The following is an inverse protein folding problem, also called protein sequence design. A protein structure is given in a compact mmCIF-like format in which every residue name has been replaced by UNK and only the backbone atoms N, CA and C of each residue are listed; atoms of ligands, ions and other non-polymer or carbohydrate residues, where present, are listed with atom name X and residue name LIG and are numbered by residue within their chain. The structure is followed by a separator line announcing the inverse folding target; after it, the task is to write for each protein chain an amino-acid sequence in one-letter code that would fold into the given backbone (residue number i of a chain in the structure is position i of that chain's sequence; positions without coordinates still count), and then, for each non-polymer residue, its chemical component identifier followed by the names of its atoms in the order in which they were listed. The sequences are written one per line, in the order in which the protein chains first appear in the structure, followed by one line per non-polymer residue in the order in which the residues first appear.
data_IF_593487837436
#
_entry.id   IF_593487837436
#
_cell.length_a   1.000
_cell.length_b   1.000
_cell.length_c   1.000
_cell.angle_alpha   90.00
_cell.angle_beta   90.00
_cell.angle_gamma   90.00
#
_symmetry.space_group_name_H-M   'P 1'
#
loop_
_entity.id
_entity.type
_entity.pdbx_description
1 polymer ?
#
# COMPACT_ATOMS: atom_id res chain seq x y z
N UNK A 1 -21.07 10.46 16.90
CA UNK A 1 -20.16 11.90 16.95
C UNK A 1 -20.22 11.48 15.20
N UNK A 2 -20.12 12.27 14.73
CA UNK A 2 -19.82 12.40 13.06
C UNK A 2 -18.35 11.84 12.87
N UNK A 3 -18.24 11.05 12.36
CA UNK A 3 -16.97 10.63 11.64
C UNK A 3 -16.93 10.18 10.24
N UNK A 4 -17.00 11.62 9.61
CA UNK A 4 -17.50 11.52 8.18
C UNK A 4 -16.19 11.38 7.49
N UNK A 5 -14.90 11.39 7.97
CA UNK A 5 -13.62 11.35 8.02
C UNK A 5 -13.00 10.20 7.41
N UNK A 6 -12.96 9.48 6.24
CA UNK A 6 -12.44 8.44 5.86
C UNK A 6 -10.68 8.30 5.91
N UNK A 7 -10.04 9.90 6.28
CA UNK A 7 -8.75 10.00 6.41
C UNK A 7 -8.32 8.89 7.02
N UNK A 8 -7.11 8.38 6.71
CA UNK A 8 -6.30 6.88 7.10
C UNK A 8 -7.19 5.75 6.69
N UNK A 9 -8.05 5.52 6.22
CA UNK A 9 -9.15 4.17 6.05
C UNK A 9 -8.52 3.40 4.79
N UNK A 10 -8.21 4.34 3.71
CA UNK A 10 -7.88 4.06 2.85
C UNK A 10 -6.78 4.39 1.98
N UNK A 11 -5.84 3.42 1.29
CA UNK A 11 -4.46 3.95 1.21
C UNK A 11 -3.88 3.40 -0.44
N UNK A 12 -3.50 3.93 -1.14
CA UNK A 12 -2.91 3.52 -2.18
C UNK A 12 -1.43 3.32 -2.23
N UNK A 13 -0.82 1.99 -2.52
CA UNK A 13 0.04 1.62 -2.78
C UNK A 13 0.61 2.27 -3.98
N UNK A 14 1.21 3.33 -3.98
CA UNK A 14 1.20 4.30 -5.19
C UNK A 14 1.97 3.63 -6.43
N UNK A 15 1.50 3.54 -7.48
CA UNK A 15 2.49 3.19 -9.01
C UNK A 15 3.17 4.57 -9.42
N UNK A 16 4.60 3.65 -9.66
CA UNK A 16 5.46 5.08 -9.90
C UNK A 16 5.90 4.78 -11.64
N UNK A 17 5.63 6.01 -12.46
CA UNK A 17 6.09 6.16 -13.55
C UNK A 17 7.19 6.47 -13.63
N UNK A 18 7.66 5.59 -14.88
CA UNK A 18 8.93 5.70 -15.59
C UNK A 18 9.04 6.45 -16.92
N UNK A 19 10.68 7.40 -16.90
CA UNK A 19 10.75 7.96 -18.49
C UNK A 19 11.22 6.31 -19.24
N UNK A 20 11.95 6.67 -20.13
CA UNK A 20 12.58 5.82 -21.52
C UNK A 20 13.44 5.37 -20.94
N UNK A 21 14.56 5.92 -19.88
CA UNK A 21 15.51 5.25 -19.69
C UNK A 21 15.67 4.27 -18.53
N UNK A 22 14.38 4.26 -18.11
CA UNK A 22 13.77 3.59 -16.65
C UNK A 22 14.12 4.31 -15.38
N UNK A 23 14.50 5.43 -15.79
CA UNK A 23 14.74 6.67 -14.16
C UNK A 23 13.26 6.82 -13.99
N UNK A 24 12.62 6.77 -12.48
CA UNK A 24 11.20 7.31 -12.38
C UNK A 24 11.49 8.89 -12.65
N UNK A 25 9.61 9.11 -13.22
CA UNK A 25 9.49 10.37 -13.72
C UNK A 25 9.05 10.98 -12.01
N UNK A 26 9.49 12.39 -11.42
CA UNK A 26 9.07 12.50 -10.26
C UNK A 26 7.73 13.88 -10.53
N UNK A 27 7.82 14.04 -11.99
CA UNK A 27 6.91 15.26 -12.13
C UNK A 27 5.51 14.37 -12.00
N UNK A 28 5.44 13.15 -13.02
CA UNK A 28 3.72 12.56 -13.07
C UNK A 28 4.03 11.56 -11.76
N UNK A 29 4.60 11.53 -11.21
CA UNK A 29 4.74 10.51 -10.13
C UNK A 29 3.95 11.97 -8.58
N UNK A 30 4.67 12.93 -8.62
CA UNK A 30 3.96 14.32 -8.00
C UNK A 30 2.34 14.11 -8.70
N UNK A 31 2.16 14.52 -9.96
CA UNK A 31 0.46 14.88 -10.44
C UNK A 31 -0.24 13.64 -9.91
N UNK A 32 0.53 12.77 -9.85
CA UNK A 32 -0.65 11.20 -9.64
C UNK A 32 -0.62 11.18 -7.89
N UNK A 33 0.15 11.56 -7.02
CA UNK A 33 0.03 11.60 -6.10
C UNK A 33 -1.37 12.77 -5.51
N UNK A 34 -1.05 13.55 -5.96
CA UNK A 34 -1.85 14.99 -5.87
C UNK A 34 -3.62 14.05 -5.98
N UNK A 35 -3.74 13.70 -6.87
CA UNK A 35 -4.57 13.58 -7.84
C UNK A 35 -5.30 12.42 -6.82
N UNK A 36 -4.51 11.41 -6.31
CA UNK A 36 -4.84 10.55 -5.18
C UNK A 36 -5.40 11.16 -3.69
N UNK A 37 -4.87 12.04 -3.22
CA UNK A 37 -4.58 12.97 -2.42
C UNK A 37 -5.83 13.94 -2.27
N UNK A 38 -6.37 14.45 -3.51
CA UNK A 38 -7.46 15.13 -4.12
C UNK A 38 -8.70 14.09 -3.73
N UNK A 39 -8.58 12.79 -4.23
CA UNK A 39 -9.57 12.10 -3.64
C UNK A 39 -9.83 11.36 -2.55
N UNK A 40 -8.97 12.02 -1.48
CA UNK A 40 -8.99 11.11 0.04
C UNK A 40 -8.48 10.13 0.29
N UNK A 41 -7.44 9.52 -0.93
CA UNK A 41 -6.89 8.91 -0.50
C UNK A 41 -5.50 9.12 -0.10
N UNK A 42 -4.89 8.04 1.04
CA UNK A 42 -3.88 8.25 1.45
C UNK A 42 -2.45 7.49 0.60
N UNK A 43 -1.40 7.82 1.02
CA UNK A 43 -0.32 7.37 -0.08
C UNK A 43 0.72 6.32 0.78
N UNK A 44 0.47 5.04 0.21
CA UNK A 44 1.45 4.10 0.83
C UNK A 44 2.71 3.43 0.17
N UNK A 45 3.39 4.99 -0.18
CA UNK A 45 4.00 4.81 -1.62
C UNK A 45 5.53 3.59 -1.23
N UNK A 46 6.53 3.63 -1.89
CA UNK A 46 7.22 2.24 -1.76
C UNK A 46 6.57 0.90 -1.51
N UNK A 47 5.60 0.40 -2.04
CA UNK A 47 4.85 -0.86 -2.03
C UNK A 47 5.35 -2.03 -2.98
N UNK A 48 4.86 -2.93 -3.39
CA UNK A 48 5.13 -3.28 -4.55
C UNK A 48 4.16 -3.12 -5.50
N UNK A 49 3.06 -2.84 -5.44
CA UNK A 49 2.45 -1.86 -7.00
C UNK A 49 3.32 -0.63 -7.48
N UNK A 50 3.84 -0.06 -6.61
CA UNK A 50 5.67 0.94 -6.67
C UNK A 50 6.37 0.37 -7.52
N UNK A 51 6.29 -0.83 -7.72
CA UNK A 51 8.16 -1.34 -8.40
C UNK A 51 9.02 -1.27 -7.40
N UNK A 52 8.71 -1.30 -5.69
CA UNK A 52 9.53 -0.85 -4.78
C UNK A 52 11.15 -1.55 -5.03
N UNK A 53 11.41 -2.85 -5.26
CA UNK A 53 12.29 -3.33 -5.37
C UNK A 53 13.37 -3.37 -6.44
N UNK A 54 12.97 -2.87 -7.12
CA UNK A 54 13.57 -1.76 -8.68
C UNK A 54 14.07 -0.78 -8.46
N UNK A 55 13.50 0.04 -7.36
CA UNK A 55 14.23 1.09 -6.76
C UNK A 55 15.09 1.18 -5.67
N UNK A 56 16.24 2.08 -6.25
CA UNK A 56 17.39 2.04 -5.03
C UNK A 56 16.83 2.90 -3.85
N UNK A 57 17.76 3.03 -2.77
CA UNK A 57 17.56 3.72 -1.86
C UNK A 57 17.41 5.27 -1.85
N UNK A 58 18.37 6.15 -3.04
CA UNK A 58 18.07 7.36 -3.39
C UNK A 58 16.78 7.62 -3.58
N UNK A 59 16.52 6.47 -5.27
CA UNK A 59 15.32 6.69 -5.64
C UNK A 59 14.13 7.05 -4.93
N UNK A 60 14.08 6.17 -3.92
CA UNK A 60 13.12 6.36 -2.84
C UNK A 60 13.12 7.64 -1.96
N UNK A 61 14.30 8.04 -1.97
CA UNK A 61 14.70 9.42 -1.17
C UNK A 61 13.70 10.51 -1.88
N UNK A 62 14.66 10.28 -2.75
CA UNK A 62 14.70 11.68 -3.90
C UNK A 62 12.50 11.60 -4.36
N UNK A 63 12.27 10.33 -4.66
CA UNK A 63 10.89 10.72 -4.98
C UNK A 63 9.99 10.96 -3.62
N UNK A 64 10.27 10.82 -2.04
CA UNK A 64 9.77 10.94 -1.18
C UNK A 64 10.09 12.91 -0.90
N UNK A 65 11.49 13.46 -1.23
CA UNK A 65 11.41 14.73 -0.75
C UNK A 65 11.01 15.38 -1.79
N UNK A 66 10.87 15.20 -3.16
CA UNK A 66 9.97 16.00 -3.94
C UNK A 66 8.48 15.80 -3.56
N UNK A 67 7.82 14.75 -3.16
CA UNK A 67 6.34 14.93 -2.93
C UNK A 67 6.34 15.75 -1.46
N UNK A 68 7.09 15.71 -0.89
CA UNK A 68 7.27 17.20 0.83
C UNK A 68 6.97 18.39 0.36
N UNK A 69 8.54 18.24 -0.86
CA UNK A 69 8.53 19.40 -1.51
C UNK A 69 7.27 20.47 -2.54
N UNK A 70 6.64 19.10 -2.95
CA UNK A 70 5.47 19.24 -3.43
C UNK A 70 4.44 19.96 -2.82
N UNK A 71 4.55 19.83 -1.23
CA UNK A 71 3.31 20.04 -0.38
C UNK A 71 2.26 18.71 0.09
N UNK A 72 2.79 17.65 -0.31
CA UNK A 72 2.15 16.45 0.04
C UNK A 72 2.10 16.41 1.36
N UNK A 73 1.62 16.54 2.24
CA UNK A 73 1.78 16.19 3.50
C UNK A 73 2.20 15.10 4.46
N UNK A 74 3.14 15.22 5.29
CA UNK A 74 3.46 13.92 5.48
C UNK A 74 2.63 12.96 6.09
N UNK A 75 1.65 13.48 6.95
CA UNK A 75 0.58 12.62 7.61
C UNK A 75 -0.11 11.88 6.69
N UNK A 76 -0.32 12.54 5.19
CA UNK A 76 -0.35 10.98 4.10
C UNK A 76 0.10 10.29 3.65
N UNK A 77 1.43 10.02 3.84
CA UNK A 77 2.73 9.43 3.63
C UNK A 77 2.99 8.02 4.51
N UNK A 78 2.27 7.36 3.88
CA UNK A 78 3.34 5.71 4.82
C UNK A 78 4.48 5.05 3.49
N UNK A 79 5.50 5.60 3.53
CA UNK A 79 6.56 4.98 2.99
C UNK A 79 6.76 3.62 3.09
N UNK A 80 7.16 2.54 2.09
CA UNK A 80 8.02 1.15 1.99
C UNK A 80 9.35 0.91 2.82
N UNK A 81 9.45 0.87 3.62
CA UNK A 81 11.01 1.19 4.21
C UNK A 81 11.88 -0.53 4.48
N UNK A 82 11.09 -1.32 4.56
CA UNK A 82 11.71 -2.55 4.69
C UNK A 82 12.41 -3.13 3.18
N UNK A 83 13.45 -3.97 3.79
CA UNK A 83 14.37 -4.27 3.22
C UNK A 83 15.28 -5.43 3.57
N UNK A 84 15.91 -5.97 2.66
CA UNK A 84 16.85 -7.37 2.96
C UNK A 84 17.83 -6.70 3.78
N UNK A 85 18.70 -5.93 3.41
CA UNK A 85 19.88 -4.80 4.24
C UNK A 85 19.17 -3.90 5.16
N UNK A 86 19.60 -4.37 6.46
CA UNK A 86 19.06 -3.64 7.63
C UNK A 86 19.75 -2.07 7.40
N UNK A 87 20.88 -1.89 6.64
CA UNK A 87 21.51 -0.45 6.71
C UNK A 87 20.42 0.46 6.04
N UNK A 88 19.80 -0.46 4.70
CA UNK A 88 18.36 0.14 3.93
C UNK A 88 17.57 0.49 4.38
N UNK A 89 17.09 0.01 5.42
CA UNK A 89 15.76 0.19 6.23
C UNK A 89 15.64 0.79 7.12
N UNK A 90 17.00 1.38 7.96
CA UNK A 90 17.16 2.30 8.68
C UNK A 90 17.50 3.18 7.84
N UNK A 91 17.87 3.55 7.01
CA UNK A 91 18.47 4.81 6.47
C UNK A 91 16.83 5.18 5.83
N UNK A 92 16.16 5.04 5.25
CA UNK A 92 14.66 4.81 4.77
C UNK A 92 13.68 5.29 5.68
N UNK A 93 14.05 4.34 6.62
CA UNK A 93 12.64 4.88 8.19
C UNK A 93 13.38 6.11 8.82
N UNK A 94 14.37 6.18 8.66
CA UNK A 94 15.11 7.64 9.45
C UNK A 94 14.27 8.67 8.37
N UNK A 95 14.49 8.81 7.12
CA UNK A 95 14.23 9.70 6.06
C UNK A 95 12.57 10.52 6.04
N UNK A 96 11.69 9.12 6.06
CA UNK A 96 10.39 9.04 6.42
C UNK A 96 9.90 9.84 7.61
N UNK A 97 10.73 9.55 8.57
CA UNK A 97 10.73 9.98 9.97
C UNK A 97 10.67 12.08 9.69
N UNK A 98 11.97 12.26 9.11
CA UNK A 98 12.18 13.67 8.94
C UNK A 98 11.26 13.97 7.82
N UNK A 99 10.83 13.36 7.33
CA UNK A 99 9.92 13.96 6.75
C UNK A 99 8.42 13.94 7.24
N UNK A 100 8.22 13.79 8.36
CA UNK A 100 6.90 13.64 9.25
C UNK A 100 5.82 12.82 8.39
N UNK A 101 6.47 11.39 7.79
CA UNK A 101 5.39 11.03 7.52
C UNK A 101 4.45 10.43 8.39
N UNK A 102 3.03 9.57 8.34
CA UNK A 102 2.52 9.04 9.03
C UNK A 102 2.94 8.02 9.95
N UNK A 103 3.82 7.13 9.09
CA UNK A 103 4.62 5.76 9.72
C UNK A 103 5.04 5.20 8.44
N UNK A 104 6.00 4.55 8.70
CA UNK A 104 6.64 3.32 7.56
C UNK A 104 5.72 2.04 7.48
N UNK A 105 5.63 1.47 6.07
CA UNK A 105 4.94 0.44 5.85
C UNK A 105 6.44 -0.76 5.52
N UNK A 106 6.64 -1.65 6.37
CA UNK A 106 7.51 -2.58 6.75
C UNK A 106 7.76 -3.88 6.01
N UNK A 107 8.25 -4.41 4.73
CA UNK A 107 8.07 -5.16 4.31
C UNK A 107 8.99 -6.38 5.26
N UNK A 108 9.11 -7.73 5.92
CA UNK A 108 10.03 -8.42 6.43
C UNK A 108 11.03 -8.43 5.64
N UNK A 109 12.25 -9.09 5.54
CA UNK A 109 13.83 -9.26 4.76
C UNK A 109 13.07 -10.60 4.33
N UNK A 110 13.41 -10.36 2.78
CA UNK A 110 12.12 -11.56 1.80
C UNK A 110 13.69 -12.23 1.26
N UNK A 111 15.01 -12.34 1.38
CA UNK A 111 15.71 -13.21 0.03
C UNK A 111 15.71 -14.73 0.69
N UNK A 112 16.03 -14.58 1.82
CA UNK A 112 16.13 -16.13 2.17
C UNK A 112 14.73 -16.47 3.40
N UNK A 113 14.53 -17.40 3.08
CA UNK A 113 13.18 -18.29 3.03
C UNK A 113 13.21 -19.21 4.46
N UNK A 114 12.16 -19.62 4.94
CA UNK A 114 12.09 -20.46 6.05
C UNK A 114 13.05 -20.17 7.25
N UNK A 115 12.92 -18.60 7.45
CA UNK A 115 13.58 -17.89 8.30
C UNK A 115 12.59 -17.84 9.76
N UNK A 116 12.70 -18.57 11.29
CA UNK A 116 12.27 -18.43 12.35
C UNK A 116 11.90 -17.21 12.80
N UNK A 117 10.58 -17.30 13.28
CA UNK A 117 10.13 -15.49 13.90
C UNK A 117 11.17 -14.78 14.76
N UNK A 118 11.87 -16.49 15.41
CA UNK A 118 13.42 -15.05 16.38
C UNK A 118 14.40 -14.29 15.75
N UNK A 119 14.11 -14.88 14.10
CA UNK A 119 15.15 -14.03 13.04
C UNK A 119 14.71 -13.04 12.73
N UNK A 120 13.17 -12.73 12.66
CA UNK A 120 12.50 -11.79 12.04
C UNK A 120 11.88 -10.98 13.73
N UNK A 121 12.37 -10.96 14.49
CA UNK A 121 11.92 -10.50 15.80
C UNK A 121 13.25 -9.61 15.91
N UNK A 122 14.29 -10.27 15.51
CA UNK A 122 15.77 -10.07 15.58
C UNK A 122 15.98 -8.73 14.39
N UNK A 123 15.33 -8.79 13.45
CA UNK A 123 15.90 -8.15 12.32
C UNK A 123 14.80 -6.60 13.10
N UNK A 124 13.74 -7.06 13.31
CA UNK A 124 12.99 -5.65 13.29
C UNK A 124 13.37 -4.90 14.07
N UNK A 125 14.08 -5.62 15.85
CA UNK A 125 14.53 -5.25 16.67
C UNK A 125 15.20 -4.50 16.12
N UNK A 126 16.77 -4.81 15.53
CA UNK A 126 17.75 -4.16 15.10
C UNK A 126 17.73 -2.28 14.50
N UNK A 127 16.71 -2.98 13.18
CA UNK A 127 15.58 -1.61 12.56
C UNK A 127 15.32 -0.33 14.03
N UNK A 128 14.74 -0.93 14.58
CA UNK A 128 14.11 0.07 15.89
C UNK A 128 15.20 0.40 16.15
N UNK A 129 16.03 -0.22 16.98
CA UNK A 129 17.19 0.30 18.00
C UNK A 129 18.27 0.80 16.90
N UNK A 130 18.62 0.68 15.85
CA UNK A 130 19.31 1.63 14.96
C UNK A 130 18.31 3.03 14.63
N UNK A 131 17.41 2.85 14.55
CA UNK A 131 16.64 4.18 14.44
C UNK A 131 16.82 4.88 15.24
N UNK A 132 16.31 4.55 16.60
CA UNK A 132 16.36 4.70 17.81
C UNK A 132 15.57 6.21 18.19
N UNK A 133 14.46 6.46 17.70
CA UNK A 133 13.61 7.05 17.55
C UNK A 133 12.02 6.75 18.12
N UNK A 134 11.62 7.48 19.39
CA UNK A 134 10.48 7.58 19.47
C UNK A 134 9.40 7.27 18.77
N UNK A 135 8.99 8.38 17.96
CA UNK A 135 8.37 9.14 16.59
C UNK A 135 8.35 7.86 15.65
N UNK A 136 9.16 7.00 15.80
CA UNK A 136 8.96 5.75 14.61
C UNK A 136 7.86 5.17 15.08
N UNK A 137 7.10 4.93 13.71
CA UNK A 137 5.39 4.14 13.77
C UNK A 137 5.89 3.14 12.67
N UNK A 138 5.39 1.57 12.92
CA UNK A 138 5.94 0.83 11.56
C UNK A 138 4.36 -0.02 11.81
N UNK A 139 4.35 0.12 10.45
CA UNK A 139 3.10 -0.87 10.05
C UNK A 139 3.80 -1.95 9.29
N UNK A 140 3.49 -3.62 10.24
CA UNK A 140 4.01 -4.46 9.41
C UNK A 140 3.61 -4.81 7.75
N UNK A 141 3.89 -5.21 6.74
CA UNK A 141 3.56 -5.62 5.72
C UNK A 141 3.77 -7.11 5.30
N UNK A 142 2.78 -7.95 5.72
CA UNK A 142 2.45 -9.44 5.59
C UNK A 142 1.88 -9.81 4.04
N UNK A 143 2.83 -10.14 3.57
CA UNK A 143 2.26 -10.50 1.94
C UNK A 143 3.43 -11.87 1.82
N UNK A 144 2.49 -13.07 2.32
CA UNK A 144 2.99 -14.48 1.99
C UNK A 144 3.65 -14.56 0.81
N UNK A 145 2.48 -14.51 -0.22
CA UNK A 145 2.40 -15.14 -1.75
C UNK A 145 3.41 -14.01 -2.56
N UNK A 146 3.80 -12.91 -1.88
CA UNK A 146 5.09 -12.36 -2.70
C UNK A 146 6.01 -12.57 -1.92
N UNK A 147 6.31 -12.22 -0.51
CA UNK A 147 7.60 -12.29 0.24
C UNK A 147 8.06 -13.48 0.63
N UNK A 148 7.35 -15.10 0.72
CA UNK A 148 7.50 -16.13 0.61
C UNK A 148 7.67 -16.20 2.60
N UNK A 149 7.72 -14.76 3.16
CA UNK A 149 8.14 -14.74 4.76
C UNK A 149 6.70 -14.93 5.50
N UNK A 150 6.08 -15.49 6.02
CA UNK A 150 5.06 -15.18 6.89
C UNK A 150 5.58 -14.16 8.23
N UNK A 151 4.35 -13.46 8.18
CA UNK A 151 4.71 -12.71 10.06
C UNK A 151 3.47 -13.26 10.87
N UNK A 152 4.10 -14.38 11.93
CA UNK A 152 2.85 -15.24 12.23
C UNK A 152 2.19 -13.95 13.94
N UNK A 153 0.90 -14.27 14.27
CA UNK A 153 0.76 -13.53 15.33
C UNK A 153 1.18 -13.88 16.52
N UNK A 154 2.00 -14.44 16.60
CA UNK A 154 3.07 -14.41 17.77
C UNK A 154 4.48 -13.80 17.85
N UNK A 155 4.78 -13.64 16.66
CA UNK A 155 5.72 -12.53 16.41
C UNK A 155 4.82 -10.82 16.44
N UNK A 156 3.90 -10.78 15.94
CA UNK A 156 3.14 -9.07 16.35
C UNK A 156 3.44 -8.92 17.98
N UNK A 157 2.67 -9.94 18.21
CA UNK A 157 2.26 -10.02 19.57
C UNK A 157 3.65 -9.67 20.44
N UNK A 158 4.78 -10.17 20.35
CA UNK A 158 5.99 -10.03 20.90
C UNK A 158 6.84 -8.81 20.37
N UNK A 159 6.66 -8.62 19.32
CA UNK A 159 7.24 -6.73 18.81
C UNK A 159 6.86 -5.99 19.37
N UNK A 160 5.13 -6.59 19.12
CA UNK A 160 4.06 -4.92 20.51
C UNK A 160 4.63 -5.18 21.81
N UNK A 161 4.90 -6.54 22.58
CA UNK A 161 5.30 -6.56 23.78
C UNK A 161 6.53 -5.57 24.32
N UNK A 162 7.76 -5.83 22.97
CA UNK A 162 9.09 -4.93 23.21
C UNK A 162 8.78 -3.69 23.11
N UNK A 163 7.77 -3.02 21.51
CA UNK A 163 7.75 -1.68 21.14
C UNK A 163 6.59 -1.86 21.11
N UNK A 164 5.64 -1.25 22.74
CA UNK A 164 4.55 -1.10 21.98
C UNK A 164 3.82 0.40 21.34
N UNK A 165 4.50 1.27 21.30
CA UNK A 165 4.66 2.62 20.55
C UNK A 165 4.98 2.72 19.22
N UNK A 166 5.97 1.44 18.98
CA UNK A 166 6.29 1.61 17.88
C UNK A 166 5.89 0.50 16.68
N UNK A 167 5.39 -0.70 16.90
CA UNK A 167 4.40 -1.12 16.29
C UNK A 167 3.00 -1.50 16.29
N UNK A 168 2.37 -0.33 15.23
CA UNK A 168 1.35 0.32 15.76
C UNK A 168 0.58 -0.13 14.52
N UNK A 169 0.40 -1.21 13.16
CA UNK A 169 -0.56 -1.75 12.56
C UNK A 169 0.01 -2.65 11.61
N UNK A 170 -0.49 -3.40 10.40
CA UNK A 170 -0.43 -4.14 9.51
C UNK A 170 -0.93 -3.97 8.56
N UNK A 171 -0.55 -4.20 7.31
CA UNK A 171 -0.88 -4.42 6.27
C UNK A 171 -0.94 -5.84 5.77
N UNK A 172 -2.69 -6.52 5.53
CA UNK A 172 -2.67 -8.55 5.91
C UNK A 172 -2.90 -8.41 4.03
N UNK A 173 -1.86 -8.42 3.43
CA UNK A 173 -2.26 -9.27 1.75
C UNK A 173 -1.68 -10.44 1.38
N UNK A 174 -2.02 -11.45 2.81
CA UNK A 174 -2.21 -12.84 2.26
C UNK A 174 -3.20 -13.48 1.39
N UNK A 175 -4.40 -12.42 1.25
CA UNK A 175 -5.71 -13.07 0.54
C UNK A 175 -6.68 -13.86 1.54
N UNK A 176 -6.05 -14.26 2.62
CA UNK A 176 -7.31 -15.07 3.39
C UNK A 176 -7.51 -14.50 4.64
N UNK A 177 -9.06 -13.97 4.61
CA UNK A 177 -9.96 -13.29 5.38
C UNK A 177 -9.89 -14.00 6.90
N UNK A 178 -9.92 -15.23 7.22
CA UNK A 178 -9.73 -15.72 8.69
C UNK A 178 -8.61 -15.28 9.19
N UNK A 179 -7.33 -15.05 8.38
CA UNK A 179 -5.98 -14.54 9.02
C UNK A 179 -6.28 -12.88 9.37
N UNK A 180 -7.06 -12.00 8.27
CA UNK A 180 -7.10 -11.03 8.37
C UNK A 180 -8.18 -10.53 9.65
N UNK A 181 -9.06 -11.05 10.16
CA UNK A 181 -10.50 -11.45 11.07
C UNK A 181 -9.51 -12.18 12.18
N UNK A 182 -8.71 -12.87 12.63
CA UNK A 182 -7.92 -13.09 13.57
C UNK A 182 -7.11 -11.81 14.35
N UNK A 183 -6.25 -11.33 13.30
CA UNK A 183 -5.68 -9.86 13.58
C UNK A 183 -6.40 -9.04 14.20
N UNK A 184 -7.78 -8.74 13.55
CA UNK A 184 -8.27 -7.77 13.84
C UNK A 184 -8.90 -8.00 15.57
N UNK A 185 -9.43 -9.33 15.79
CA UNK A 185 -10.15 -9.98 17.25
C UNK A 185 -8.98 -9.86 18.07
N UNK A 186 -7.52 -10.14 17.68
CA UNK A 186 -6.96 -9.83 18.96
C UNK A 186 -5.97 -8.51 19.05
N UNK A 187 -5.66 -8.00 18.11
CA UNK A 187 -4.85 -6.62 18.07
C UNK A 187 -5.75 -5.44 17.89
N UNK A 188 -6.75 -5.77 17.11
CA UNK A 188 -7.61 -3.96 17.13
C UNK A 188 -8.07 -3.12 18.24
N UNK A 189 -8.51 -3.78 19.52
CA UNK A 189 -9.17 -3.95 20.64
C UNK A 189 -7.95 -2.91 21.14
N UNK A 190 -6.95 -2.92 21.20
CA UNK A 190 -5.51 -2.19 21.58
C UNK A 190 -4.94 -1.30 20.94
N UNK A 191 -5.51 -0.74 19.91
CA UNK A 191 -5.40 0.33 19.50
C UNK A 191 -4.48 -0.20 17.76
N UNK A 192 -4.13 -1.77 17.94
CA UNK A 192 -3.78 -2.00 16.29
C UNK A 192 -4.23 -1.97 15.19
N UNK A 193 -4.16 -0.95 14.04
CA UNK A 193 -4.40 -1.08 13.12
C UNK A 193 -4.58 -1.84 11.59
N UNK A 194 -5.09 -2.58 11.73
CA UNK A 194 -5.21 -3.76 10.43
C UNK A 194 -6.03 -3.23 9.71
N UNK A 195 -5.09 -3.03 8.45
CA UNK A 195 -5.37 -3.00 6.99
C UNK A 195 -5.69 -4.51 6.10
N UNK A 196 -6.69 -4.55 5.59
CA UNK A 196 -6.90 -5.22 4.43
C UNK A 196 -5.78 -4.74 3.01
N UNK A 197 -4.85 -5.98 2.53
CA UNK A 197 -4.56 -5.82 1.56
C UNK A 197 -4.86 -5.49 0.24
N UNK A 198 -6.20 -5.45 0.21
CA UNK A 198 -7.44 -5.38 -0.98
C UNK A 198 -8.31 -4.82 -0.58
N UNK A 199 -9.26 -4.04 -1.15
CA UNK A 199 -10.58 -3.76 -1.00
C UNK A 199 -11.98 -4.75 -1.11
N UNK A 200 -10.99 -5.71 -1.95
CA UNK A 200 -12.52 -6.94 -1.45
C UNK A 200 -12.81 -7.73 -0.04
N UNK A 201 -12.28 -7.21 0.71
CA UNK A 201 -12.55 -7.17 2.14
C UNK A 201 -12.86 -5.68 2.70
N UNK A 202 -12.59 -4.59 2.26
CA UNK A 202 -12.90 -3.53 2.73
C UNK A 202 -14.01 -3.21 3.70
N UNK A 203 -15.21 -3.78 3.48
CA UNK A 203 -16.60 -3.50 4.04
C UNK A 203 -16.11 -4.59 5.48
N UNK A 204 -16.13 -5.84 5.21
CA UNK A 204 -15.64 -7.13 6.50
C UNK A 204 -14.49 -6.66 7.24
N UNK A 205 -13.61 -6.14 6.77
CA UNK A 205 -12.87 -5.43 7.73
C UNK A 205 -12.95 -4.14 8.78
N UNK A 206 -14.24 -2.88 7.76
CA UNK A 206 -14.34 -2.35 8.46
C UNK A 206 -15.80 -2.72 9.71
N UNK A 207 -16.40 -3.65 9.63
CA UNK A 207 -17.43 -4.02 10.31
C UNK A 207 -16.97 -4.82 11.44
N UNK A 208 -15.45 -5.26 11.11
CA UNK A 208 -15.17 -6.31 12.37
C UNK A 208 -14.04 -5.35 13.22
N UNK A 209 -14.07 -4.21 12.85
CA UNK A 209 -13.23 -2.73 13.20
C UNK A 209 -11.89 -2.83 13.07
N UNK A 210 -11.18 -3.38 12.20
CA UNK A 210 -10.47 -3.11 11.34
C UNK A 210 -10.13 -1.22 10.78
N UNK A 211 -8.89 -0.95 10.07
CA UNK A 211 -8.51 -0.07 10.00
C UNK A 211 -8.98 0.33 8.62
N UNK A 212 -9.33 -0.51 7.98
CA UNK A 212 -9.79 -0.41 6.44
C UNK A 212 -8.88 -0.87 5.25
N UNK A 213 -8.40 -0.52 3.90
CA UNK A 213 -7.68 -1.15 3.46
C UNK A 213 -6.51 -0.56 2.81
N UNK A 214 -5.31 -1.44 2.16
CA UNK A 214 -4.15 -0.18 1.46
C UNK A 214 -4.74 -1.35 0.20
N UNK A 215 -5.38 -1.09 -1.32
CA UNK A 215 -5.33 -1.50 -2.22
C UNK A 215 -4.89 -0.55 -3.69
N UNK A 216 -4.45 -1.76 -4.13
CA UNK A 216 -3.55 -1.58 -5.82
C UNK A 216 -4.50 -0.81 -6.78
N UNK A 217 -5.48 -1.21 -6.90
CA UNK A 217 -6.75 -0.10 -7.80
C UNK A 217 -7.54 1.01 -6.92
N UNK A 218 -7.08 1.08 -5.76
CA UNK A 218 -6.87 3.01 -5.54
C UNK A 218 -5.94 3.60 -6.07
N UNK A 219 -4.94 3.41 -7.16
CA UNK A 219 -4.70 4.18 -7.72
C UNK A 219 -5.55 4.77 -8.89
N UNK A 220 -6.45 4.26 -9.15
CA UNK A 220 -7.59 3.89 -10.05
C UNK A 220 -9.18 4.44 -9.94
N UNK A 221 -9.57 3.79 -8.52
CA UNK A 221 -10.64 3.85 -8.04
C UNK A 221 -11.08 4.75 -6.62
N UNK A 222 -9.79 5.12 -6.39
CA UNK A 222 -9.91 5.43 -5.17
C UNK A 222 -11.17 6.40 -4.66
N UNK A 223 -12.18 7.04 -5.32
CA UNK A 223 -12.77 7.90 -5.01
C UNK A 223 -14.15 6.84 -4.58
N UNK A 224 -14.19 5.85 -5.65
CA UNK A 224 -15.39 5.01 -5.18
C UNK A 224 -15.18 4.23 -4.10
N UNK A 225 -13.52 3.77 -3.44
CA UNK A 225 -13.55 3.09 -2.49
C UNK A 225 -13.57 4.01 -0.97
N UNK A 226 -12.84 5.10 -1.21
CA UNK A 226 -13.52 5.94 -0.44
C UNK A 226 -14.87 5.93 0.30
N UNK A 227 -15.61 6.30 -1.02
CA UNK A 227 -16.94 6.56 -0.63
C UNK A 227 -17.70 5.38 0.52
N UNK A 228 -17.30 3.98 -0.18
CA UNK A 228 -17.90 3.10 0.62
C UNK A 228 -17.12 3.09 2.26
N UNK A 229 -15.67 3.67 2.23
CA UNK A 229 -14.77 3.66 3.87
C UNK A 229 -15.68 4.67 4.51
N UNK A 230 -16.24 6.07 4.11
CA UNK A 230 -17.27 6.75 4.63
C UNK A 230 -18.50 6.46 4.45
N UNK A 231 -18.80 5.41 4.16
CA UNK A 231 -20.09 4.71 4.20
C UNK A 231 -20.81 3.57 4.81
N UNK A 232 -20.01 2.82 5.13
CA UNK A 232 -19.83 1.69 5.27
C UNK A 232 -20.66 0.73 6.05
N UNK A 233 -21.32 1.82 7.27
CA UNK A 233 -22.81 1.87 7.83
C UNK A 233 -24.14 1.29 7.49
N UNK A 234 -23.59 2.30 6.08
CA UNK A 234 -25.51 2.84 5.37
C UNK A 234 -25.73 1.48 4.67
N UNK A 235 -27.17 1.07 4.45
CA UNK A 235 -27.92 0.20 3.85
C UNK A 235 -27.30 -0.45 2.60
N UNK A 236 -26.79 0.44 1.98
CA UNK A 236 -26.51 0.01 0.63
C UNK A 236 -24.88 -0.42 0.45
N UNK A 237 -24.03 -0.49 1.80
CA UNK A 237 -22.65 -0.71 1.68
C UNK A 237 -22.25 -2.18 0.84
N UNK A 238 -23.34 -3.24 1.14
CA UNK A 238 -22.91 -4.18 0.78
C UNK A 238 -23.01 -4.56 -1.03
N UNK A 239 -24.03 -3.54 -1.46
CA UNK A 239 -24.60 -3.07 -3.14
C UNK A 239 -23.09 -2.62 -3.86
N UNK A 240 -22.23 -1.22 -2.60
CA UNK A 240 -21.45 -0.48 -3.05
C UNK A 240 -20.02 -1.64 -3.01
N UNK A 241 -19.57 -2.76 -2.05
CA UNK A 241 -18.66 -3.49 -2.10
C UNK A 241 -19.14 -4.32 -3.30
N UNK A 242 -19.88 -5.02 -3.45
CA UNK A 242 -20.06 -6.06 -5.14
C UNK A 242 -19.72 -5.01 -5.92
N UNK A 243 -19.92 -3.75 -6.48
CA UNK A 243 -19.67 -3.10 -7.39
C UNK A 243 -18.16 -2.96 -7.32
N UNK A 244 -17.27 -2.42 -6.04
CA UNK A 244 -15.87 -2.39 -6.05
C UNK A 244 -15.08 -3.67 -6.32
N UNK A 245 -16.00 -5.22 -6.03
CA UNK A 245 -15.22 -6.35 -6.04
C UNK A 245 -15.02 -6.47 -7.69
N UNK A 246 -16.48 -6.21 -8.53
CA UNK A 246 -16.49 -6.06 -9.76
C UNK A 246 -15.24 -5.66 -10.55
N UNK A 247 -15.24 -3.91 -10.02
CA UNK A 247 -14.25 -3.42 -10.92
C UNK A 247 -12.90 -4.10 -10.34
N UNK A 248 -12.42 -4.17 -9.39
CA UNK A 248 -11.34 -5.15 -9.10
C UNK A 248 -11.03 -6.85 -9.59
N UNK A 249 -12.12 -6.78 -10.52
CA UNK A 249 -12.55 -8.27 -10.47
C UNK A 249 -11.57 -7.94 -12.62
N UNK A 250 -12.12 -7.03 -13.06
CA UNK A 250 -11.52 -6.43 -14.23
C UNK A 250 -9.89 -6.76 -14.33
N UNK A 251 -9.67 -5.55 -13.46
CA UNK A 251 -8.08 -5.89 -13.26
C UNK A 251 -7.06 -7.08 -12.18
N UNK A 252 -7.74 -7.92 -11.92
CA UNK A 252 -7.17 -9.04 -11.65
C UNK A 252 -7.12 -9.80 -12.34
N UNK A 253 -8.11 -9.65 -14.17
CA UNK A 253 -7.85 -10.54 -15.38
C UNK A 253 -6.22 -10.18 -15.81
N UNK A 254 -5.67 -9.60 -15.44
CA UNK A 254 -4.29 -8.72 -16.09
C UNK A 254 -3.19 -8.99 -14.85
N UNK A 255 -1.65 -8.76 -15.45
CA UNK A 255 -0.96 -8.29 -14.21
C UNK A 255 -1.17 -7.22 -14.12
N UNK A 256 -1.58 -7.11 -12.90
CA UNK A 256 -2.06 -6.14 -11.70
C UNK A 256 -1.44 -4.42 -11.93
N UNK A 257 0.14 -4.58 -12.02
CA UNK A 257 1.22 -3.43 -12.03
C UNK A 257 0.98 -2.58 -13.80
N UNK A 258 1.29 -2.96 -14.69
CA UNK A 258 1.16 -3.18 -16.07
C UNK A 258 -0.78 -2.52 -16.34
N UNK A 259 -1.52 -3.43 -15.50
CA UNK A 259 -3.04 -2.98 -15.72
C UNK A 259 -3.62 -1.81 -15.45
N UNK A 260 -2.81 -1.63 -14.13
CA UNK A 260 -3.30 -0.30 -13.18
C UNK A 260 -2.66 1.13 -14.01
N UNK A 261 -1.20 0.85 -14.68
CA UNK A 261 -0.28 1.58 -15.33
C UNK A 261 -1.18 2.11 -16.96
N UNK A 262 -1.93 1.07 -17.30
CA UNK A 262 -2.42 1.16 -18.82
C UNK A 262 -3.68 1.92 -18.31
N UNK A 263 -4.88 1.92 -17.29
CA UNK A 263 -5.44 2.34 -16.90
C UNK A 263 -5.17 4.56 -16.60
N UNK A 264 -4.05 4.36 -16.12
CA UNK A 264 -3.27 5.76 -15.89
C UNK A 264 -3.66 6.14 -17.24
N UNK A 265 -2.68 5.60 -17.79
CA UNK A 265 -2.18 5.70 -19.50
C UNK A 265 -3.29 6.65 -20.30
N UNK A 266 -4.50 5.91 -20.64
CA UNK A 266 -5.72 6.17 -21.35
C UNK A 266 -6.25 7.24 -19.88
N UNK A 267 -6.28 7.39 -19.03
CA UNK A 267 -6.92 8.15 -18.53
C UNK A 267 -6.25 10.03 -18.26
N UNK A 268 -4.64 9.86 -18.80
CA UNK A 268 -3.62 10.87 -18.42
C UNK A 268 -3.60 11.40 -20.52
N UNK A 269 -3.79 10.44 -21.28
CA UNK A 269 -3.75 10.62 -22.69
C UNK A 269 -1.98 10.52 -22.48
N UNK A 270 -1.68 9.47 -22.08
CA UNK A 270 -0.12 9.47 -21.88
C UNK A 270 0.79 8.29 -21.81
N UNK A 271 1.37 7.46 -22.70
CA UNK A 271 1.47 6.36 -22.89
C UNK A 271 2.69 5.91 -22.03
N UNK A 272 3.37 7.10 -21.56
CA UNK A 272 4.72 7.43 -20.96
C UNK A 272 4.16 6.12 -19.39
N UNK A 273 2.78 5.97 -18.82
CA UNK A 273 2.28 5.36 -17.91
C UNK A 273 2.95 4.09 -18.26
N UNK A 274 2.62 3.48 -19.41
CA UNK A 274 2.16 2.33 -19.44
C UNK A 274 3.41 1.48 -19.08
N UNK A 275 5.01 2.69 -19.15
CA UNK A 275 6.06 1.88 -18.94
C UNK A 275 6.36 1.18 -17.45
N UNK A 276 6.59 -0.05 -17.24
CA UNK A 276 7.21 -0.67 -15.91
C UNK A 276 9.12 -1.15 -15.77
N UNK A 277 9.31 -1.07 -15.20
CA UNK A 277 10.91 -1.37 -15.08
C UNK A 277 11.03 -3.27 -14.79
N UNK A 278 12.04 -3.76 -15.97
CA UNK A 278 12.30 -5.12 -15.56
C UNK A 278 12.56 -5.76 -14.10
N UNK A 279 12.12 -6.88 -13.85
CA UNK A 279 11.51 -7.98 -15.14
C UNK A 279 10.22 -7.89 -15.31
N UNK A 280 9.68 -7.08 -14.95
CA UNK A 280 7.99 -6.71 -15.43
C UNK A 280 7.88 -6.50 -16.50
N UNK A 281 6.79 -6.82 -17.13
CA UNK A 281 6.28 -6.77 -18.82
C UNK A 281 4.90 -5.74 -18.59
N UNK A 282 5.46 -4.83 -19.40
CA UNK A 282 3.50 -3.87 -19.97
C UNK A 282 3.12 -4.73 -20.67
N UNK A 283 1.75 -4.41 -20.62
CA UNK A 283 0.72 -5.03 -21.53
C UNK A 283 0.81 -4.22 -23.11
N UNK A 284 0.78 -6.02 -23.63
CA UNK A 284 0.68 -5.49 -24.91
C UNK A 284 -0.35 -4.80 -25.62
N UNK A 285 -0.50 -4.10 -26.81
CA UNK A 285 -1.57 -3.58 -27.54
C UNK A 285 -2.81 -4.28 -27.42
N UNK A 286 -2.82 -5.50 -27.33
CA UNK A 286 -4.21 -6.30 -27.48
C UNK A 286 -4.38 -6.03 -26.30
N UNK A 287 -3.85 -6.05 -25.23
CA UNK A 287 -3.78 -6.64 -23.63
C UNK A 287 -4.44 -5.22 -23.40
N UNK A 288 -3.97 -4.59 -23.90
CA UNK A 288 -4.18 -2.73 -23.26
C UNK A 288 -6.04 -3.09 -24.09
N UNK A 289 -6.22 -3.14 -25.16
CA UNK A 289 -7.75 -3.11 -25.79
C UNK A 289 -8.46 -3.69 -25.16
N UNK A 290 -8.30 -4.82 -24.82
CA UNK A 290 -9.24 -5.65 -24.04
C UNK A 290 -9.23 -5.42 -22.37
N UNK A 291 -8.42 -4.49 -22.01
CA UNK A 291 -8.82 -4.09 -20.47
C UNK A 291 -9.74 -2.45 -20.61
N UNK A 292 -9.29 -1.80 -21.87
CA UNK A 292 -10.09 -0.46 -21.87
C UNK A 292 -11.59 -1.53 -22.06
N UNK A 293 -11.96 -2.10 -23.58
CA UNK A 293 -12.77 -2.72 -23.54
C UNK A 293 -13.74 -3.34 -21.86
N UNK A 294 -13.60 -4.01 -21.85
CA UNK A 294 -14.10 -4.36 -20.49
C UNK A 294 -14.25 -3.50 -19.20
N UNK A 295 -13.27 -2.54 -19.34
CA UNK A 295 -13.66 -1.13 -18.16
C UNK A 295 -14.83 -0.48 -18.85
N UNK A 296 -15.08 0.09 -20.22
CA UNK A 296 -15.96 0.91 -20.47
C UNK A 296 -17.07 -0.02 -20.60
N UNK A 297 -17.23 -1.39 -20.94
CA UNK A 297 -18.30 -2.12 -20.97
C UNK A 297 -19.06 -2.27 -19.31
N UNK A 298 -17.79 -2.42 -18.16
CA UNK A 298 -18.15 -2.44 -16.80
C UNK A 298 -18.75 -0.66 -15.97
N UNK A 299 -18.64 0.12 -17.26
CA UNK A 299 -19.14 1.60 -16.79
C UNK A 299 -17.75 2.24 -15.86
N UNK A 300 -16.55 1.72 -15.79
CA UNK A 300 -15.48 2.41 -15.35
C UNK A 300 -15.20 3.58 -15.25
N UNK A 301 -15.02 4.58 -14.57
CA UNK A 301 -14.28 5.87 -14.69
C UNK A 301 -13.50 6.08 -13.59
N UNK A 302 -12.55 6.84 -13.92
CA UNK A 302 -11.59 7.38 -13.05
C UNK A 302 -12.12 8.78 -12.74
#
# INVERSE_FOLDING_TARGET
MNSSSASGKVWSPVVTPFHEDLSPDLRRYIEHCQWLVDNDVGLAVFGTNSEANSLSVSHKQQLLDGLVEAGIPGNRLMPGTGSCAIEDAVTLSRHALEAGCHGVLMLPPFYYKNVPDEGLYRYFAEVVERVGDAALKIYLYHIPPVAQVPISLGLIERLRKAYPETFVGIKDSSGDWDNTRTMIQQFAGDGFQVYAGNERFLLQTMREGGAGCISATANVNGRAIVALARQWQQSDADQAQLALNATREVFEGFPMIPALKSAIADFRDSDDWCRVRPPLVALDAAQRRQLATVLDEHGFSM
#
